data_IF_098035865635
#
_entry.id   IF_098035865635
#
_cell.length_a   1.000
_cell.length_b   1.000
_cell.length_c   1.000
_cell.angle_alpha   90.00
_cell.angle_beta   90.00
_cell.angle_gamma   90.00
#
_symmetry.space_group_name_H-M   'P 1'
#
loop_
_entity.id
_entity.type
_entity.pdbx_description
1 polymer ?
#
# COMPACT_ATOMS: atom_id res chain seq x y z
N UNK A 1 17.71 -33.77 9.48
CA UNK A 1 17.54 -32.70 10.19
C UNK A 1 16.86 -31.44 10.01
N UNK A 2 16.57 -31.68 10.71
CA UNK A 2 15.32 -30.55 11.16
C UNK A 2 16.00 -29.29 11.19
N UNK A 3 15.74 -28.20 11.10
CA UNK A 3 16.38 -27.15 11.52
C UNK A 3 15.44 -25.97 12.52
N UNK A 4 15.29 -26.28 13.53
CA UNK A 4 14.35 -25.78 14.59
C UNK A 4 15.27 -24.44 14.63
N UNK A 5 14.26 -23.12 14.73
CA UNK A 5 14.48 -22.08 15.73
C UNK A 5 15.07 -21.03 14.49
N UNK A 6 15.05 -20.86 13.76
CA UNK A 6 15.34 -19.49 12.99
C UNK A 6 13.91 -18.61 13.29
N UNK A 7 13.87 -17.75 14.02
CA UNK A 7 13.20 -16.17 14.29
C UNK A 7 12.76 -15.83 13.22
N UNK A 8 11.76 -15.86 12.01
CA UNK A 8 11.33 -15.43 10.80
C UNK A 8 11.37 -13.74 11.15
N UNK A 9 12.01 -13.19 10.32
CA UNK A 9 12.10 -11.45 10.57
C UNK A 9 10.99 -10.96 10.20
N UNK A 10 9.90 -10.62 11.22
CA UNK A 10 8.69 -9.82 11.42
C UNK A 10 8.91 -8.72 11.58
N UNK A 11 7.97 -7.78 10.70
CA UNK A 11 7.92 -6.54 10.43
C UNK A 11 6.60 -5.88 11.16
N UNK A 12 5.81 -5.18 11.94
CA UNK A 12 5.15 -4.18 11.98
C UNK A 12 4.66 -3.29 10.60
N UNK A 13 3.61 -3.77 9.59
CA UNK A 13 3.25 -2.68 8.68
C UNK A 13 1.95 -2.20 9.29
N UNK A 14 1.80 -0.81 9.50
CA UNK A 14 0.72 0.05 9.44
C UNK A 14 -0.13 0.33 8.37
N UNK A 15 -1.39 -0.27 7.92
CA UNK A 15 -1.82 0.17 7.23
C UNK A 15 -3.43 1.05 6.83
N UNK A 16 -3.11 2.31 6.54
CA UNK A 16 -3.62 3.38 6.65
C UNK A 16 -4.78 3.65 5.61
N UNK A 17 -5.64 4.88 5.47
CA UNK A 17 -6.46 5.43 4.76
C UNK A 17 -7.60 5.93 4.33
N UNK A 18 -8.67 6.10 3.70
CA UNK A 18 -10.07 6.02 4.28
C UNK A 18 -10.63 4.96 4.26
N UNK A 19 -12.04 5.18 4.51
CA UNK A 19 -12.80 4.23 4.19
C UNK A 19 -12.89 3.45 2.75
N UNK A 20 -13.26 2.34 2.39
CA UNK A 20 -13.53 2.19 1.47
C UNK A 20 -12.67 1.98 0.01
N UNK A 21 -11.46 2.84 0.67
CA UNK A 21 -10.11 2.50 -0.67
C UNK A 21 -9.60 1.29 -1.08
N UNK A 22 -10.31 -0.27 0.04
CA UNK A 22 -10.32 -1.33 -0.53
C UNK A 22 -8.71 -1.92 0.68
N UNK A 23 -8.51 -1.57 1.63
CA UNK A 23 -7.24 -2.03 2.53
C UNK A 23 -7.75 -3.29 2.90
N UNK A 24 -9.10 -3.69 3.58
CA UNK A 24 -9.19 -5.17 3.87
C UNK A 24 -8.77 -5.75 2.96
N UNK A 25 -9.80 -5.39 1.57
CA UNK A 25 -9.26 -6.30 0.13
C UNK A 25 -8.04 -6.94 -0.22
N UNK A 26 -7.14 -5.71 0.17
CA UNK A 26 -5.87 -5.85 -0.54
C UNK A 26 -4.79 -6.81 0.38
N UNK A 27 -5.09 -7.03 1.38
CA UNK A 27 -4.56 -7.76 2.76
C UNK A 27 -5.41 -8.71 2.88
N UNK A 28 -6.43 -9.11 2.79
CA UNK A 28 -7.03 -10.87 2.70
C UNK A 28 -7.07 -11.02 1.39
N UNK A 29 -6.48 -10.51 0.24
CA UNK A 29 -6.03 -10.94 -1.13
C UNK A 29 -4.61 -11.53 -1.06
N UNK A 30 -3.31 -10.77 -0.35
CA UNK A 30 -2.44 -11.18 -0.05
C UNK A 30 -2.65 -12.85 1.08
N UNK A 31 -3.99 -12.85 2.04
CA UNK A 31 -3.67 -13.91 2.70
C UNK A 31 -4.15 -15.05 2.17
N UNK A 32 -5.66 -15.18 1.22
CA UNK A 32 -6.38 -15.98 0.74
C UNK A 32 -6.22 -16.22 -0.52
N UNK A 33 -5.62 -14.97 -1.41
CA UNK A 33 -5.89 -15.37 -3.03
C UNK A 33 -7.43 -14.99 -3.16
N UNK A 34 -8.41 -14.94 -2.18
CA UNK A 34 -9.79 -14.48 -2.75
C UNK A 34 -9.80 -13.06 -2.56
N UNK A 35 -10.99 -12.45 -3.50
CA UNK A 35 -11.19 -11.02 -3.59
C UNK A 35 -12.67 -11.31 -2.99
N UNK A 36 -13.05 -10.17 -2.04
CA UNK A 36 -13.78 -9.87 -1.25
C UNK A 36 -15.05 -8.93 -1.78
N UNK A 37 -15.63 -9.18 -2.43
CA UNK A 37 -16.64 -7.79 -3.58
C UNK A 37 -17.43 -6.85 -2.28
N UNK A 38 -17.96 -8.12 -1.19
CA UNK A 38 -18.75 -7.34 0.07
C UNK A 38 -17.77 -6.29 0.92
N UNK A 39 -18.26 -4.96 0.68
CA UNK A 39 -17.60 -3.97 1.27
C UNK A 39 -17.95 -4.35 2.75
N UNK A 40 -17.02 -4.33 3.95
CA UNK A 40 -17.57 -4.20 5.25
C UNK A 40 -16.59 -3.85 6.33
N UNK A 41 -16.98 -2.73 6.89
CA UNK A 41 -15.89 -1.11 7.43
C UNK A 41 -15.38 -2.53 8.70
N UNK A 42 -14.01 -2.46 8.62
CA UNK A 42 -13.67 -3.05 9.88
C UNK A 42 -13.76 -1.76 11.17
N UNK A 43 -13.51 -2.74 11.95
CA UNK A 43 -13.70 -2.48 13.43
C UNK A 43 -12.43 -2.42 14.27
N UNK A 44 -11.98 -1.19 14.36
CA UNK A 44 -10.79 -0.88 14.87
C UNK A 44 -9.94 -1.22 14.17
N UNK A 45 -9.08 -2.13 14.41
CA UNK A 45 -7.78 -2.86 13.76
C UNK A 45 -7.72 -4.75 13.66
N UNK A 46 -7.78 -4.79 12.61
CA UNK A 46 -7.58 -6.33 12.31
C UNK A 46 -5.92 -6.74 11.76
N UNK A 47 -5.15 -7.95 12.74
CA UNK A 47 -3.72 -8.24 12.06
C UNK A 47 -3.46 -9.12 11.38
N UNK A 48 -3.32 -9.00 10.75
CA UNK A 48 -2.89 -10.23 9.40
C UNK A 48 -1.23 -10.50 9.44
N UNK A 49 -0.84 -11.69 9.59
CA UNK A 49 0.03 -12.02 9.41
C UNK A 49 0.60 -12.64 7.41
N UNK A 50 1.09 -11.81 6.76
CA UNK A 50 1.73 -12.06 5.55
C UNK A 50 3.12 -12.41 5.38
N UNK A 51 3.36 -13.88 4.61
CA UNK A 51 4.74 -14.28 4.79
C UNK A 51 5.07 -14.26 3.28
N UNK A 52 6.01 -13.34 3.01
CA UNK A 52 7.01 -13.18 1.76
C UNK A 52 8.34 -14.56 1.51
N UNK A 53 8.31 -14.74 0.49
CA UNK A 53 9.31 -15.74 0.18
C UNK A 53 10.53 -14.92 -0.42
N UNK A 54 11.38 -14.97 -0.15
CA UNK A 54 12.61 -13.73 -0.67
C UNK A 54 14.03 -14.50 -1.46
N UNK A 55 14.63 -14.24 -2.13
CA UNK A 55 16.10 -14.81 -2.36
C UNK A 55 16.82 -14.64 -0.94
N UNK A 56 16.69 -13.79 0.23
CA UNK A 56 17.59 -13.81 1.76
C UNK A 56 16.84 -14.71 2.63
N UNK A 57 15.48 -15.62 2.14
CA UNK A 57 14.80 -16.19 3.15
C UNK A 57 13.18 -15.69 3.43
N UNK A 58 12.49 -16.55 4.05
CA UNK A 58 11.45 -15.75 4.37
C UNK A 58 11.41 -14.67 5.04
N UNK A 59 9.85 -13.70 5.14
CA UNK A 59 9.67 -12.32 6.31
C UNK A 59 8.38 -12.91 6.10
N UNK A 60 8.25 -12.01 7.30
CA UNK A 60 6.73 -11.94 7.89
C UNK A 60 6.47 -10.16 7.91
N UNK A 61 5.41 -9.90 7.77
CA UNK A 61 4.52 -8.46 7.98
C UNK A 61 3.37 -8.84 8.27
N UNK A 62 3.30 -8.33 9.75
CA UNK A 62 2.10 -8.18 10.64
C UNK A 62 1.18 -6.76 10.07
N UNK A 63 0.88 -6.95 9.27
CA UNK A 63 -0.54 -6.06 8.58
C UNK A 63 -1.14 -5.12 9.64
N UNK A 64 -1.32 -4.17 10.15
CA UNK A 64 -2.21 -3.32 11.02
C UNK A 64 -3.25 -2.75 9.74
N UNK A 65 -4.70 -3.68 9.63
CA UNK A 65 -5.19 -3.30 8.62
C UNK A 65 -6.72 -2.34 9.46
N UNK A 66 -5.64 -1.47 9.35
CA UNK A 66 -6.92 -0.31 10.39
C UNK A 66 -8.32 0.15 9.75
N UNK A 67 -9.45 0.68 10.52
CA UNK A 67 -10.30 1.17 9.91
C UNK A 67 -10.20 2.52 9.32
N UNK A 68 -10.68 3.03 7.97
CA UNK A 68 -10.80 4.42 7.37
C UNK A 68 -11.90 5.54 7.43
N UNK A 69 -12.52 4.80 8.63
CA UNK A 69 -14.01 5.51 9.16
C UNK A 69 -13.83 5.83 10.51
N UNK A 70 -13.03 6.32 11.34
CA UNK A 70 -12.45 6.66 12.77
C UNK A 70 -12.30 7.88 12.76
N UNK A 71 -13.35 8.23 13.33
CA UNK A 71 -13.68 10.11 13.77
C UNK A 71 -12.67 10.40 14.84
N UNK A 72 -12.46 9.18 15.56
CA UNK A 72 -12.08 9.24 16.62
C UNK A 72 -10.29 9.20 17.23
N UNK A 73 -9.89 10.31 16.48
CA UNK A 73 -8.17 10.14 16.77
C UNK A 73 -7.40 9.43 18.08
N UNK A 74 -7.99 9.12 19.26
CA UNK A 74 -6.99 8.90 20.27
C UNK A 74 -6.90 7.53 20.25
N UNK A 75 -7.85 6.48 19.14
CA UNK A 75 -7.39 5.12 19.52
C UNK A 75 -6.70 4.75 18.52
N UNK A 76 -6.95 5.91 17.63
CA UNK A 76 -5.19 5.69 16.46
C UNK A 76 -4.07 5.90 16.80
N UNK A 77 -3.83 6.58 17.62
CA UNK A 77 -2.21 6.84 17.96
C UNK A 77 -1.89 5.03 18.23
N UNK A 78 -2.20 4.56 19.17
CA UNK A 78 -2.09 3.06 19.65
C UNK A 78 -1.59 2.09 18.66
N UNK A 79 -2.54 2.12 17.55
CA UNK A 79 -1.96 1.15 16.56
C UNK A 79 -1.54 1.69 15.56
N UNK A 80 -0.09 2.59 15.80
CA UNK A 80 0.52 2.81 14.95
C UNK A 80 2.14 2.71 15.93
N UNK A 81 2.20 3.19 17.60
CA UNK A 81 3.22 2.25 18.21
C UNK A 81 4.06 1.34 17.81
N UNK A 82 5.37 1.38 17.81
CA UNK A 82 6.66 0.05 17.12
C UNK A 82 6.15 0.12 15.70
N UNK A 83 5.27 1.16 15.20
CA UNK A 83 5.65 0.80 13.24
C UNK A 83 6.68 0.59 12.92
N UNK A 84 7.11 -0.29 12.05
CA UNK A 84 8.44 -0.26 11.25
C UNK A 84 8.20 0.08 9.89
N UNK A 85 7.36 0.23 9.00
CA UNK A 85 6.83 0.52 7.91
C UNK A 85 5.54 0.86 7.66
N UNK A 86 5.34 1.23 6.69
CA UNK A 86 3.44 1.67 6.62
C UNK A 86 2.75 1.58 4.91
N UNK A 87 1.58 1.55 4.66
CA UNK A 87 1.24 1.54 3.47
C UNK A 87 0.32 2.35 3.87
N UNK A 88 0.11 3.64 2.97
CA UNK A 88 -1.18 4.66 2.65
C UNK A 88 -1.82 4.54 1.35
N UNK A 89 -2.98 3.98 1.79
CA UNK A 89 -3.83 3.87 0.17
C UNK A 89 -4.63 4.73 0.41
N UNK A 90 -4.75 5.03 -0.60
CA UNK A 90 -5.93 6.06 -1.32
C UNK A 90 -6.62 5.09 -2.50
N UNK A 91 -8.13 5.92 -3.09
CA UNK A 91 -8.68 4.94 -4.24
C UNK A 91 -8.63 6.26 -5.23
N UNK A 92 -8.08 5.53 -6.93
CA UNK A 92 -8.14 6.20 -7.71
C UNK A 92 -9.03 7.33 -8.32
N UNK A 93 -10.55 6.70 -8.23
CA UNK A 93 -11.56 7.21 -8.57
C UNK A 93 -12.11 8.11 -7.36
N UNK A 94 -11.52 8.19 -6.63
CA UNK A 94 -12.08 9.23 -5.58
C UNK A 94 -10.85 10.33 -4.87
N UNK A 95 -11.00 11.48 -5.44
CA UNK A 95 -10.09 12.39 -5.39
C UNK A 95 -10.46 12.86 -3.34
N UNK A 96 -11.33 12.67 -3.19
CA UNK A 96 -11.47 12.92 -1.60
C UNK A 96 -10.27 11.90 -0.54
N UNK A 97 -10.29 10.55 -1.19
CA UNK A 97 -9.49 10.05 -0.50
C UNK A 97 -7.62 10.55 -0.59
N UNK A 98 -7.40 11.18 -1.79
CA UNK A 98 -6.19 11.15 -2.04
C UNK A 98 -6.10 12.84 -1.28
N UNK A 99 -6.68 13.70 -1.23
CA UNK A 99 -7.02 14.68 -0.42
C UNK A 99 -6.58 14.57 0.77
N UNK A 100 -6.88 13.30 1.29
CA UNK A 100 -6.64 12.93 3.00
C UNK A 100 -5.74 12.29 3.33
N UNK A 101 -5.05 12.11 2.36
CA UNK A 101 -3.48 11.38 2.14
C UNK A 101 -2.26 12.39 3.29
N UNK A 102 -2.46 13.94 3.23
CA UNK A 102 -1.84 14.31 3.70
C UNK A 102 -1.97 14.36 5.90
N UNK A 103 -2.99 14.25 5.70
CA UNK A 103 -3.76 13.92 6.96
C UNK A 103 -2.92 12.51 7.87
N UNK A 104 -3.26 11.46 6.85
CA UNK A 104 -2.77 10.08 7.48
C UNK A 104 -1.58 9.90 7.39
N UNK A 105 -0.93 10.60 6.53
CA UNK A 105 0.73 10.73 6.66
C UNK A 105 1.19 11.71 7.95
N UNK A 106 0.91 12.73 7.98
CA UNK A 106 1.06 13.24 9.24
C UNK A 106 0.70 12.44 10.51
N UNK A 107 -0.31 12.07 11.00
CA UNK A 107 -0.78 11.74 12.22
C UNK A 107 0.29 10.09 11.82
N UNK A 108 0.98 9.65 11.43
CA UNK A 108 1.61 7.91 10.95
C UNK A 108 2.75 8.64 11.55
N UNK A 109 3.43 9.75 10.91
CA UNK A 109 5.05 10.48 11.23
C UNK A 109 4.93 10.64 12.50
N UNK A 110 4.03 11.44 13.29
CA UNK A 110 3.98 12.18 14.52
C UNK A 110 4.37 11.06 16.18
N UNK A 111 3.87 9.49 15.08
CA UNK A 111 4.01 8.24 16.12
C UNK A 111 5.56 7.69 15.71
N UNK A 112 5.38 7.17 14.43
CA UNK A 112 6.67 6.78 13.88
C UNK A 112 7.19 7.69 12.48
N UNK A 113 8.69 8.35 12.95
CA UNK A 113 9.56 8.52 12.87
C UNK A 113 10.94 7.81 11.81
N UNK A 114 10.47 8.22 10.81
CA UNK A 114 11.75 7.84 10.09
C UNK A 114 11.59 6.21 9.41
N UNK A 115 10.29 5.96 9.36
CA UNK A 115 9.96 4.55 8.50
C UNK A 115 9.72 4.61 7.47
N UNK A 116 9.80 3.57 6.47
CA UNK A 116 9.54 3.06 4.78
C UNK A 116 8.02 3.44 4.90
N UNK A 117 7.87 4.05 4.12
CA UNK A 117 5.89 4.18 3.46
C UNK A 117 6.00 4.51 2.25
N UNK A 118 4.99 3.68 1.87
CA UNK A 118 4.55 3.22 0.41
C UNK A 118 3.06 4.18 0.43
N UNK A 119 2.68 5.02 -0.36
CA UNK A 119 1.50 5.74 -1.15
C UNK A 119 1.18 4.76 -2.06
N UNK A 120 0.02 4.01 -2.08
CA UNK A 120 -0.40 3.43 -2.73
C UNK A 120 -2.03 3.86 -3.28
N UNK A 121 -1.91 3.87 -5.08
CA UNK A 121 -3.66 4.14 -5.37
C UNK A 121 -3.53 3.24 -5.87
N UNK A 122 -4.96 2.69 -5.05
CA UNK A 122 -5.69 1.32 -5.54
C UNK A 122 -6.98 1.68 -6.46
N UNK A 123 -7.45 0.54 -7.25
CA UNK A 123 -8.58 0.55 -8.60
C UNK A 123 -8.15 1.29 -9.76
N UNK A 124 -7.11 0.98 -9.93
CA UNK A 124 -6.46 1.22 -10.76
C UNK A 124 -7.35 0.71 -12.56
N UNK A 125 -7.82 -0.82 -11.98
CA UNK A 125 -8.72 -1.14 -12.69
C UNK A 125 -9.95 -0.56 -13.82
N UNK A 126 -10.69 0.43 -12.97
CA UNK A 126 -11.60 1.32 -13.44
C UNK A 126 -11.06 2.06 -13.90
N UNK A 127 -11.59 2.10 -15.14
CA UNK A 127 -11.38 2.85 -16.35
C UNK A 127 -12.10 4.55 -16.12
N UNK A 128 -12.78 5.01 -15.01
CA UNK A 128 -13.42 5.96 -14.20
C UNK A 128 -12.35 7.24 -13.40
N UNK A 129 -11.13 6.78 -14.00
CA UNK A 129 -9.97 7.22 -13.00
C UNK A 129 -10.07 8.53 -12.52
N UNK A 130 -10.22 9.55 -11.50
CA UNK A 130 -10.45 10.90 -11.42
C UNK A 130 -9.45 11.49 -10.62
N UNK A 131 -8.14 10.59 -10.28
CA UNK A 131 -6.63 11.27 -10.16
C UNK A 131 -5.46 10.65 -11.46
N UNK A 132 -5.54 12.18 -11.93
CA UNK A 132 -4.08 12.03 -13.03
C UNK A 132 -3.34 11.39 -12.16
N UNK A 133 -1.78 10.57 -12.79
CA UNK A 133 -0.73 10.96 -12.27
C UNK A 133 -0.15 12.05 -11.99
N UNK A 134 0.16 13.37 -12.88
CA UNK A 134 0.39 13.90 -12.52
C UNK A 134 -0.01 14.74 -11.36
N UNK A 135 -1.42 14.62 -11.47
CA UNK A 135 -1.71 15.19 -9.43
C UNK A 135 -1.02 14.69 -8.50
N UNK A 136 -1.12 13.62 -8.75
CA UNK A 136 -0.04 13.00 -7.44
C UNK A 136 0.99 12.74 -7.39
N UNK A 137 1.56 13.86 -6.44
CA UNK A 137 2.61 14.85 -6.16
C UNK A 137 3.06 14.36 -4.58
N UNK A 138 2.20 14.02 -3.89
CA UNK A 138 2.56 14.01 -1.98
C UNK A 138 3.54 12.98 -1.85
N UNK A 139 3.37 11.88 -2.85
CA UNK A 139 5.07 11.31 -2.44
C UNK A 139 6.36 11.55 -3.11
N UNK A 140 6.57 12.67 -3.88
CA UNK A 140 7.63 13.20 -3.95
C UNK A 140 7.98 14.29 -3.20
N UNK A 141 6.81 15.23 -2.76
CA UNK A 141 7.21 16.09 -1.26
C UNK A 141 7.77 15.40 -0.15
N UNK A 142 7.44 14.04 -0.27
CA UNK A 142 7.78 13.36 1.25
C UNK A 142 8.46 12.59 0.92
N UNK A 143 9.27 12.28 -0.36
CA UNK A 143 10.16 11.65 -0.40
C UNK A 143 9.07 9.67 -0.35
N UNK A 144 8.29 9.57 -0.66
CA UNK A 144 7.62 8.23 -0.30
C UNK A 144 7.62 7.58 -1.81
N UNK A 145 7.69 6.41 -1.80
CA UNK A 145 7.30 5.68 -2.99
C UNK A 145 6.28 5.23 -3.41
N UNK A 146 5.55 5.45 -4.28
CA UNK A 146 4.07 5.24 -4.85
C UNK A 146 4.28 3.81 -5.81
N UNK A 147 3.06 3.70 -5.69
CA UNK A 147 2.32 2.59 -6.82
C UNK A 147 0.99 2.54 -6.96
N UNK A 148 0.65 2.43 -8.33
CA UNK A 148 -0.51 2.10 -8.96
C UNK A 148 -0.84 0.95 -8.42
N UNK A 149 -2.28 0.25 -7.86
CA UNK A 149 -2.32 -0.68 -7.62
C UNK A 149 -3.49 -1.55 -7.76
N UNK A 150 -4.25 -2.81 -8.19
CA UNK A 150 -4.91 -3.28 -8.21
C UNK A 150 -5.63 -4.39 -7.46
N UNK A 151 -6.65 -4.39 -6.42
CA UNK A 151 -6.68 -5.30 -5.85
C UNK A 151 -7.60 -6.29 -6.28
N UNK A 152 -8.17 -6.09 -7.70
CA UNK A 152 -9.25 -6.55 -8.37
C UNK A 152 -8.58 -6.99 -9.32
N UNK A 153 -7.25 -7.46 -10.15
CA UNK A 153 -6.57 -7.80 -10.84
C UNK A 153 -5.54 -8.49 -10.61
N UNK A 154 -4.81 -8.20 -9.42
CA UNK A 154 -3.68 -8.26 -9.24
C UNK A 154 -2.35 -7.56 -9.37
N UNK A 155 -3.10 -6.31 -10.23
CA UNK A 155 -1.79 -4.92 -10.55
C UNK A 155 -0.79 -4.97 -9.57
N UNK A 156 0.30 -4.86 -9.85
CA UNK A 156 1.26 -4.00 -9.15
C UNK A 156 1.18 -4.74 -7.41
N UNK A 157 0.48 -5.88 -6.91
CA UNK A 157 0.45 -6.15 -5.90
C UNK A 157 1.11 -6.39 -4.86
N UNK A 158 2.29 -6.90 -5.23
CA UNK A 158 3.40 -7.08 -4.44
C UNK A 158 4.11 -6.39 -4.22
N UNK A 159 4.13 -5.00 -5.36
CA UNK A 159 5.52 -3.70 -5.46
C UNK A 159 5.83 -3.22 -4.18
N UNK A 160 4.46 -3.39 -3.35
CA UNK A 160 4.45 -2.33 -2.10
C UNK A 160 5.60 -2.79 -1.16
N UNK A 161 5.10 -4.18 -0.88
CA UNK A 161 5.83 -5.11 0.16
C UNK A 161 7.57 -5.63 -0.46
N UNK A 162 7.25 -5.57 -1.75
CA UNK A 162 8.81 -5.56 -1.99
C UNK A 162 9.75 -4.82 -2.06
N UNK A 163 9.01 -3.43 -2.10
CA UNK A 163 10.30 -2.02 -1.88
C UNK A 163 10.13 -1.99 -0.18
N UNK A 164 8.61 -2.41 0.47
CA UNK A 164 9.46 -2.06 2.15
C UNK A 164 10.43 -3.11 2.58
N UNK A 165 10.52 -4.59 1.93
CA UNK A 165 10.91 -5.34 2.45
C UNK A 165 12.28 -4.99 1.97
N UNK A 166 13.09 -5.00 0.95
CA UNK A 166 14.38 -3.85 0.34
C UNK A 166 14.61 -3.02 1.09
N UNK A 167 13.73 -1.92 1.49
CA UNK A 167 14.06 -1.20 2.65
C UNK A 167 14.58 -0.94 4.03
N UNK A 168 13.84 -2.48 4.64
CA UNK A 168 14.14 -2.87 5.71
C UNK A 168 14.93 -3.66 6.03
N UNK A 169 15.29 -4.74 5.07
CA UNK A 169 16.37 -5.42 5.05
C UNK A 169 17.96 -4.93 4.95
N UNK A 170 18.05 -3.76 3.82
CA UNK A 170 19.08 -2.91 3.74
C UNK A 170 19.72 -3.62 2.19
N UNK A 171 18.85 -4.62 1.39
CA UNK A 171 19.54 -5.17 0.20
C UNK A 171 18.69 -4.55 -1.22
N UNK A 172 19.11 -3.98 -1.58
CA UNK A 172 18.28 -3.39 -3.00
C UNK A 172 18.10 -4.73 -4.31
N UNK A 173 18.58 -5.77 -3.89
CA UNK A 173 18.85 -7.21 -5.10
C UNK A 173 17.69 -8.32 -4.42
N UNK A 174 16.98 -7.66 -3.37
CA UNK A 174 15.91 -8.22 -2.79
C UNK A 174 14.72 -8.75 -3.85
N UNK A 175 14.77 -9.96 -3.94
CA UNK A 175 13.63 -10.66 -4.92
C UNK A 175 12.90 -11.30 -4.40
N UNK A 176 11.12 -11.64 -4.57
CA UNK A 176 10.49 -12.53 -3.95
C UNK A 176 10.61 -13.63 -5.26
N UNK A 177 10.72 -14.66 -4.25
CA UNK A 177 10.82 -16.08 -5.13
C UNK A 177 10.07 -16.89 -5.37
N UNK A 178 8.78 -16.56 -4.58
CA UNK A 178 7.35 -17.45 -4.98
C UNK A 178 6.48 -16.37 -4.85
N UNK A 179 6.14 -15.82 -5.51
CA UNK A 179 4.37 -15.76 -5.81
C UNK A 179 3.56 -15.99 -4.49
N UNK A 180 3.01 -15.19 -3.34
CA UNK A 180 1.91 -15.76 -2.87
C UNK A 180 0.81 -16.56 -4.11
N UNK A 181 -0.18 -17.64 -3.49
CA UNK A 181 -0.83 -18.85 -4.18
C UNK A 181 -1.89 -17.56 -4.66
N UNK A 182 -1.81 -16.40 -5.52
CA UNK A 182 -3.27 -15.58 -5.62
C UNK A 182 -3.96 -16.42 -6.50
N UNK A 183 -5.54 -16.46 -6.20
CA UNK A 183 -6.61 -16.87 -6.99
C UNK A 183 -6.47 -15.78 -8.15
N UNK A 184 -7.17 -16.35 -9.40
CA UNK A 184 -6.90 -15.73 -10.89
C UNK A 184 -7.61 -14.33 -10.54
N UNK A 185 -6.72 -13.33 -11.30
CA UNK A 185 -8.03 -11.90 -10.92
C UNK A 185 -9.63 -12.06 -11.71
N UNK A 186 -10.45 -11.34 -10.84
CA UNK A 186 -11.89 -11.15 -11.20
C UNK A 186 -11.45 -10.20 -12.71
N UNK A 187 -11.09 -9.13 -12.59
CA UNK A 187 -10.78 -8.19 -13.82
C UNK A 187 -9.71 -8.57 -14.46
N UNK A 188 -9.18 -9.05 -15.59
CA UNK A 188 -8.48 -8.95 -16.39
C UNK A 188 -8.15 -7.18 -16.99
N UNK A 189 -6.93 -6.51 -16.51
CA UNK A 189 -6.94 -5.36 -16.71
C UNK A 189 -6.30 -5.47 -18.47
N UNK A 190 -6.73 -4.31 -19.09
CA UNK A 190 -6.44 -4.20 -20.28
C UNK A 190 -5.08 -3.88 -20.34
N UNK A 191 -4.19 -4.63 -21.81
CA UNK A 191 -2.80 -4.39 -21.61
C UNK A 191 -2.65 -2.76 -22.00
N UNK A 192 -3.22 -2.32 -22.99
CA UNK A 192 -2.88 -1.11 -23.64
C UNK A 192 -3.72 0.05 -22.66
N UNK A 193 -4.58 -0.13 -21.44
CA UNK A 193 -4.62 0.58 -20.22
C UNK A 193 -3.73 0.20 -18.86
N UNK A 194 -3.24 -0.61 -18.98
CA UNK A 194 -2.15 -0.74 -18.32
C UNK A 194 -0.63 0.18 -18.80
N UNK A 195 -0.36 0.02 -20.59
CA UNK A 195 0.69 0.72 -20.55
C UNK A 195 0.60 2.29 -21.01
N UNK A 196 -0.70 2.45 -20.45
CA UNK A 196 -0.98 4.02 -20.63
C UNK A 196 -0.68 4.47 -19.30
N UNK A 197 -1.41 3.38 -17.95
CA UNK A 197 -0.76 4.39 -16.64
C UNK A 197 0.89 4.32 -16.47
N UNK A 198 1.28 3.22 -16.83
CA UNK A 198 2.66 3.42 -17.10
C UNK A 198 3.49 4.74 -17.59
N UNK A 199 2.86 4.96 -18.96
CA UNK A 199 3.45 6.12 -19.94
C UNK A 199 3.19 7.26 -18.76
N UNK A 200 1.94 7.34 -17.99
CA UNK A 200 1.15 8.50 -17.29
C UNK A 200 2.30 8.83 -16.40
N UNK A 201 2.61 7.49 -15.45
CA UNK A 201 3.41 7.76 -14.67
C UNK A 201 4.71 7.93 -14.48
N UNK A 202 5.38 7.99 -15.86
CA UNK A 202 6.65 7.68 -15.96
C UNK A 202 6.75 9.53 -16.27
N UNK A 203 5.69 10.09 -17.02
CA UNK A 203 5.89 11.36 -17.76
C UNK A 203 5.68 12.20 -16.49
N UNK A 204 4.82 11.62 -15.48
CA UNK A 204 4.46 12.63 -14.20
C UNK A 204 5.43 12.68 -13.41
N UNK A 205 6.62 11.56 -13.09
CA UNK A 205 7.82 11.55 -12.56
C UNK A 205 8.90 12.87 -13.17
N UNK A 206 9.05 12.73 -14.69
CA UNK A 206 9.73 13.56 -15.19
C UNK A 206 9.59 15.15 -15.33
N UNK A 207 7.96 15.52 -15.13
CA UNK A 207 7.05 16.79 -15.16
C UNK A 207 7.78 17.42 -13.67
N UNK A 208 8.06 18.55 -13.51
CA UNK A 208 8.34 19.46 -11.93
C UNK A 208 7.63 19.38 -11.18
N UNK A 209 7.70 19.61 -10.55
CA UNK A 209 6.39 19.71 -9.19
C UNK A 209 5.84 21.20 -9.34
N UNK A 210 4.42 21.26 -9.24
CA UNK A 210 3.96 22.31 -9.44
C UNK A 210 4.27 23.40 -8.15
N UNK A 211 4.30 24.64 -8.08
CA UNK A 211 4.81 25.58 -7.61
C UNK A 211 4.00 25.41 -6.13
N UNK A 212 4.22 25.49 -4.77
CA UNK A 212 3.35 25.23 -3.77
C UNK A 212 2.11 26.21 -3.53
N UNK A 213 1.74 27.32 -4.35
CA UNK A 213 0.97 28.29 -3.91
C UNK A 213 -0.60 28.23 -4.81
N UNK A 214 -0.73 27.17 -5.33
CA UNK A 214 -1.84 26.36 -6.17
C UNK A 214 -2.74 25.53 -5.05
N UNK A 215 -2.09 24.93 -3.65
CA UNK A 215 -2.87 23.85 -2.74
C UNK A 215 -3.41 24.89 -1.65
N UNK A 216 -4.09 26.30 -2.34
CA UNK A 216 -4.81 26.95 -0.77
C UNK A 216 -6.35 27.02 -1.35
#
# INVERSE_FOLDING_TARGET
>A
MTQEGQDLPTFKCVLVGDGGCGKTTFVKRHMTGEFEKRYVSTLGVEVHPLIFHTNRGAIRFNVWDTAGQEKFGCLRDGYYIQGQCALIMFDVTSRVTYKNVPTWHRDLVRICQNIPIVLCGNKVDSKNRKLMAQSIVFHRKKNLQYYDISAKSNYNFEKPFLWLASQLVGDPNLEFVAMPALLPPEVKMDKDWQAQIERDLKEAQETDLPDEKEDI
#
